data_IF_944500704644
#
_entry.id   IF_944500704644
#
_cell.length_a   1.000
_cell.length_b   1.000
_cell.length_c   1.000
_cell.angle_alpha   90.00
_cell.angle_beta   90.00
_cell.angle_gamma   90.00
#
_symmetry.space_group_name_H-M   'P 1'
#
loop_
_entity.id
_entity.type
_entity.pdbx_description
1 polymer ?
#
# COMPACT_ATOMS: atom_id res chain seq x y z
N UNK A 1 10.80 25.83 0.42
CA UNK A 1 11.28 24.63 -0.33
C UNK A 1 10.89 23.40 0.43
N UNK A 2 10.22 22.84 -0.92
CA UNK A 2 9.30 21.22 -0.20
C UNK A 2 10.55 19.97 -0.56
N UNK A 3 10.55 19.57 0.68
CA UNK A 3 11.45 17.65 0.53
C UNK A 3 10.56 16.98 -0.69
N UNK A 4 11.13 17.17 -2.18
CA UNK A 4 10.58 16.60 -3.26
C UNK A 4 11.36 14.86 -2.62
N UNK A 5 10.12 14.30 -2.38
CA UNK A 5 10.08 13.02 -2.09
C UNK A 5 10.84 12.35 -3.43
N UNK A 6 11.92 11.62 -3.03
CA UNK A 6 13.14 11.02 -3.85
C UNK A 6 12.62 9.87 -4.82
N UNK A 7 12.81 10.51 -5.78
CA UNK A 7 12.38 9.60 -7.10
C UNK A 7 12.60 8.25 -7.04
N UNK A 8 13.92 7.84 -6.29
CA UNK A 8 14.11 6.33 -5.98
C UNK A 8 13.61 5.83 -4.85
N UNK A 9 12.47 6.49 -3.96
CA UNK A 9 11.40 6.03 -3.18
C UNK A 9 10.07 5.57 -3.51
N UNK A 10 9.66 6.05 -5.00
CA UNK A 10 7.96 5.81 -5.52
C UNK A 10 7.59 4.35 -5.89
N UNK A 11 6.57 3.98 -5.25
CA UNK A 11 6.70 2.55 -4.86
C UNK A 11 4.82 2.47 -4.99
N UNK A 12 4.48 1.11 -5.97
CA UNK A 12 3.24 0.75 -5.92
C UNK A 12 3.05 -0.05 -4.76
N UNK A 13 2.06 0.02 -3.72
CA UNK A 13 1.72 -0.83 -2.51
C UNK A 13 0.30 -1.21 -2.39
N UNK A 14 -0.02 -2.85 -2.56
CA UNK A 14 -0.47 -3.59 -2.72
C UNK A 14 -0.62 -4.49 -0.73
N UNK A 15 -1.98 -3.80 -0.76
CA UNK A 15 -2.72 -4.06 0.75
C UNK A 15 -3.46 -5.44 0.78
N UNK A 16 -3.35 -7.22 0.93
CA UNK A 16 -4.76 -7.50 1.15
C UNK A 16 -5.33 -8.17 2.11
N UNK A 17 -6.11 -8.52 2.80
CA UNK A 17 -6.28 -9.46 3.82
C UNK A 17 -7.36 -10.53 3.08
N UNK A 18 -7.01 -11.76 3.78
CA UNK A 18 -8.46 -13.09 3.08
C UNK A 18 -8.20 -14.02 3.74
N UNK A 19 -9.22 -15.19 3.59
CA UNK A 19 -9.29 -16.40 4.30
C UNK A 19 -8.08 -16.80 4.03
N UNK A 20 -7.17 -17.44 4.84
CA UNK A 20 -6.22 -18.25 5.29
C UNK A 20 -6.33 -19.70 4.04
N UNK A 21 -5.45 -19.63 2.90
CA UNK A 21 -5.45 -20.89 2.32
C UNK A 21 -3.76 -21.11 1.14
N UNK A 22 -3.44 -22.15 1.22
CA UNK A 22 -2.70 -22.71 -0.14
C UNK A 22 -2.32 -21.71 -0.98
N UNK A 23 -0.97 -21.34 -1.34
CA UNK A 23 -0.84 -20.38 -2.60
C UNK A 23 -0.73 -19.13 -2.86
N UNK A 24 -1.80 -18.73 -1.83
CA UNK A 24 -1.68 -16.79 -1.57
C UNK A 24 -0.57 -16.53 -1.88
N UNK A 25 0.65 -16.54 -1.29
CA UNK A 25 1.80 -16.09 -1.80
C UNK A 25 2.27 -16.49 -2.72
N UNK A 26 2.29 -17.59 -3.26
CA UNK A 26 3.21 -17.82 -4.90
C UNK A 26 2.14 -16.99 -5.82
N UNK A 27 0.39 -17.14 -5.57
CA UNK A 27 -0.05 -16.19 -6.56
C UNK A 27 0.49 -14.58 -7.00
N UNK A 28 0.61 -14.29 -5.73
CA UNK A 28 0.71 -12.34 -5.66
C UNK A 28 1.96 -12.49 -6.07
N UNK A 29 3.20 -13.24 -5.63
CA UNK A 29 4.62 -13.01 -5.67
C UNK A 29 4.80 -13.75 -7.47
N UNK A 30 3.96 -14.68 -8.05
CA UNK A 30 3.72 -14.50 -9.34
C UNK A 30 3.74 -13.41 -10.13
N UNK A 31 2.50 -13.20 -9.68
CA UNK A 31 1.39 -11.84 -10.66
C UNK A 31 2.61 -10.79 -10.66
N UNK A 32 3.12 -10.65 -9.47
CA UNK A 32 3.89 -9.06 -9.24
C UNK A 32 5.22 -9.64 -10.10
N UNK A 33 5.45 -10.76 -10.15
CA UNK A 33 6.89 -11.10 -11.44
C UNK A 33 6.83 -10.84 -12.71
N UNK A 34 5.35 -11.52 -12.91
CA UNK A 34 5.22 -11.06 -14.16
C UNK A 34 4.90 -9.43 -14.84
N UNK A 35 4.58 -8.77 -13.91
CA UNK A 35 4.39 -7.38 -14.36
C UNK A 35 5.61 -6.40 -14.19
N UNK A 36 6.88 -7.75 -13.78
CA UNK A 36 8.49 -6.94 -13.85
C UNK A 36 7.98 -5.81 -12.18
N UNK A 37 7.82 -6.42 -11.18
CA UNK A 37 7.32 -5.86 -10.14
C UNK A 37 9.04 -6.31 -9.44
N UNK A 38 9.69 -5.51 -8.97
CA UNK A 38 11.10 -5.40 -8.26
C UNK A 38 9.69 -5.14 -6.66
N UNK A 39 9.98 -6.32 -5.98
CA UNK A 39 9.48 -6.00 -4.42
C UNK A 39 10.72 -5.77 -3.77
N UNK A 40 10.42 -4.54 -3.08
CA UNK A 40 11.27 -4.06 -2.23
C UNK A 40 11.09 -3.81 -0.81
N UNK A 41 9.74 -4.14 -0.23
CA UNK A 41 9.31 -4.80 0.83
C UNK A 41 8.48 -6.17 0.95
N UNK A 42 8.04 -7.15 0.99
CA UNK A 42 7.27 -7.94 1.45
C UNK A 42 7.22 -8.09 3.22
N UNK A 43 5.81 -8.39 3.59
CA UNK A 43 5.18 -8.78 5.03
C UNK A 43 4.10 -9.65 4.55
N UNK A 44 4.21 -10.31 5.57
CA UNK A 44 3.09 -11.61 5.48
C UNK A 44 2.69 -11.57 7.08
N UNK A 45 0.89 -12.25 7.34
CA UNK A 45 0.94 -12.35 8.43
C UNK A 45 -0.44 -13.18 8.50
N UNK A 46 -0.02 -14.85 9.14
CA UNK A 46 -1.48 -15.58 9.62
C UNK A 46 -2.09 -15.40 11.23
N UNK A 47 -3.23 -15.33 10.87
CA UNK A 47 -3.97 -15.18 11.88
C UNK A 47 -5.06 -16.40 12.43
N UNK A 48 -4.03 -17.08 12.86
CA UNK A 48 -4.90 -18.92 13.25
C UNK A 48 -6.33 -18.85 13.97
N UNK A 49 -5.93 -17.69 14.63
CA UNK A 49 -7.03 -17.53 16.12
C UNK A 49 -8.65 -17.28 14.42
N UNK A 50 -8.11 -16.20 14.08
CA UNK A 50 -9.24 -15.88 12.78
C UNK A 50 -9.60 -16.90 11.92
N UNK A 51 -8.27 -17.40 11.56
CA UNK A 51 -7.96 -18.13 9.99
C UNK A 51 -8.07 -17.36 8.83
N UNK A 52 -7.02 -15.77 9.29
CA UNK A 52 -7.30 -14.83 7.98
C UNK A 52 -5.70 -14.63 7.76
N UNK A 53 -5.23 -14.57 6.39
CA UNK A 53 -4.05 -14.17 5.85
C UNK A 53 -3.91 -12.93 5.19
N UNK A 54 -3.12 -11.81 6.06
CA UNK A 54 -3.02 -10.33 5.25
C UNK A 54 -1.57 -10.45 4.97
N UNK A 55 -1.47 -9.84 4.00
CA UNK A 55 -0.06 -8.93 3.24
C UNK A 55 -0.01 -7.70 3.10
N UNK A 56 1.39 -7.03 3.05
CA UNK A 56 1.59 -5.99 2.55
C UNK A 56 3.37 -5.55 1.43
N UNK A 57 2.72 -6.16 0.30
CA UNK A 57 3.66 -6.01 -1.00
C UNK A 57 3.78 -4.86 -1.60
N UNK A 58 5.18 -4.27 -1.13
CA UNK A 58 5.48 -2.90 -1.91
C UNK A 58 6.71 -3.22 -3.12
N UNK A 59 6.15 -2.61 -4.66
CA UNK A 59 7.16 -2.66 -5.32
C UNK A 59 7.63 -1.78 -5.98
N UNK A 60 8.90 -1.05 -6.39
CA UNK A 60 9.05 -0.32 -6.95
C UNK A 60 8.41 0.48 -8.31
N UNK A 61 7.68 1.76 -8.26
CA UNK A 61 7.21 1.62 -9.66
C UNK A 61 7.74 2.03 -10.51
N UNK A 62 8.70 1.80 -10.77
CA UNK A 62 9.80 2.54 -11.98
C UNK A 62 10.20 0.96 -12.80
N UNK A 63 10.02 0.45 -11.73
CA UNK A 63 10.05 -1.78 -12.14
C UNK A 63 8.92 -2.21 -13.17
N UNK A 64 7.65 -1.27 -13.14
CA UNK A 64 6.44 -1.96 -14.24
C UNK A 64 6.64 -0.76 -14.48
N UNK A 65 6.06 -1.58 -16.12
CA UNK A 65 5.92 -0.64 -17.48
C UNK A 65 4.01 -0.59 -17.43
N UNK A 66 3.23 -0.62 -16.75
CA UNK A 66 2.03 -0.96 -16.58
C UNK A 66 1.51 0.48 -16.10
N UNK A 67 0.54 0.91 -16.26
CA UNK A 67 -0.62 1.81 -15.46
C UNK A 67 -1.26 1.64 -13.98
N UNK A 68 -0.91 2.50 -13.33
CA UNK A 68 -1.56 1.89 -11.92
C UNK A 68 -3.22 1.36 -12.16
N UNK A 69 -3.86 1.87 -12.67
CA UNK A 69 -5.09 1.24 -13.38
C UNK A 69 -5.49 0.17 -14.26
N UNK A 70 -4.33 -0.54 -14.69
CA UNK A 70 -3.82 -1.75 -15.44
C UNK A 70 -3.46 -2.46 -14.45
N UNK A 71 -2.78 -2.12 -13.45
CA UNK A 71 -2.01 -3.24 -12.43
C UNK A 71 -3.61 -3.34 -11.43
N UNK A 72 -4.24 -2.61 -10.95
CA UNK A 72 -5.58 -2.87 -10.26
C UNK A 72 -5.84 -3.72 -10.81
N UNK A 73 -6.76 -3.35 -12.22
CA UNK A 73 -8.07 -4.58 -13.07
C UNK A 73 -7.22 -5.52 -13.42
N UNK A 74 -5.88 -6.04 -13.83
CA UNK A 74 -5.26 -7.25 -13.91
C UNK A 74 -5.05 -8.42 -12.44
N UNK A 75 -4.63 -7.31 -11.22
CA UNK A 75 -4.93 -7.68 -10.17
C UNK A 75 -5.85 -8.27 -9.70
N UNK A 76 -7.07 -8.04 -9.86
CA UNK A 76 -8.40 -7.67 -9.32
C UNK A 76 -9.00 -9.22 -9.94
N UNK A 77 -8.73 -9.20 -11.63
CA UNK A 77 -8.68 -10.53 -12.17
C UNK A 77 -8.20 -11.63 -12.15
N UNK A 78 -6.89 -11.50 -11.87
CA UNK A 78 -5.79 -12.92 -12.24
C UNK A 78 -5.59 -13.28 -10.62
N UNK A 79 -5.78 -12.59 -9.78
CA UNK A 79 -4.84 -12.73 -8.09
C UNK A 79 -6.72 -12.71 -7.15
N UNK A 80 -7.26 -11.92 -6.98
CA UNK A 80 -8.69 -11.60 -5.99
C UNK A 80 -9.40 -12.29 -6.41
N UNK A 81 -10.13 -12.80 -7.80
CA UNK A 81 -10.86 -13.41 -8.05
C UNK A 81 -10.99 -15.24 -7.43
N UNK A 82 -9.73 -15.48 -7.52
CA UNK A 82 -9.70 -16.85 -6.51
C UNK A 82 -9.42 -17.10 -5.67
N UNK A 83 -9.04 -15.75 -4.18
CA UNK A 83 -8.80 -15.78 -3.09
C UNK A 83 -10.24 -15.87 -2.18
N UNK A 84 -11.42 -15.48 -2.85
CA UNK A 84 -13.05 -16.00 -1.93
C UNK A 84 -13.38 -14.87 -1.88
N UNK A 85 -14.54 -14.74 -1.75
CA UNK A 85 -15.69 -13.37 -2.01
C UNK A 85 -15.46 -12.35 -0.51
N UNK A 86 -14.51 -13.05 0.62
CA UNK A 86 -14.39 -11.92 1.46
C UNK A 86 -12.81 -11.44 1.18
N UNK A 87 -12.40 -11.39 0.06
CA UNK A 87 -10.87 -10.78 0.00
C UNK A 87 -11.29 -9.15 0.00
N UNK A 88 -10.22 -9.03 0.90
CA UNK A 88 -10.43 -7.29 0.46
C UNK A 88 -9.33 -6.67 0.15
N UNK A 89 -8.99 -5.64 -0.68
CA UNK A 89 -7.46 -5.50 -1.22
C UNK A 89 -7.47 -3.77 -0.92
N UNK A 90 -6.51 -2.96 -1.36
CA UNK A 90 -5.93 -1.82 -2.00
C UNK A 90 -4.84 -1.43 -2.34
N UNK A 91 -4.56 -0.79 -3.77
CA UNK A 91 -3.40 -0.75 -4.30
C UNK A 91 -3.04 0.61 -4.23
N UNK A 92 -2.26 0.99 -3.75
CA UNK A 92 -1.90 2.76 -3.54
C UNK A 92 -0.65 2.73 -3.82
N UNK A 93 -0.58 4.25 -4.21
CA UNK A 93 0.75 5.12 -4.95
C UNK A 93 1.40 5.64 -3.84
N UNK A 94 2.74 5.72 -3.83
CA UNK A 94 3.45 6.88 -2.95
C UNK A 94 3.70 8.02 -3.14
N UNK A 95 3.61 7.99 -4.64
CA UNK A 95 4.12 9.73 -4.89
C UNK A 95 2.48 10.31 -4.77
N UNK A 96 1.08 9.90 -4.45
CA UNK A 96 -0.62 10.48 -4.24
C UNK A 96 -0.25 10.73 -2.85
N UNK A 97 0.33 11.60 -2.60
CA UNK A 97 -0.04 12.55 -0.97
C UNK A 97 -1.43 12.40 -0.94
N UNK A 98 -2.11 11.84 0.63
CA UNK A 98 -3.10 11.87 1.05
C UNK A 98 -3.53 12.97 1.74
N UNK A 99 -4.64 13.48 1.68
CA UNK A 99 -5.66 14.38 1.70
C UNK A 99 -6.53 14.40 3.42
N UNK A 100 -5.55 14.92 4.39
CA UNK A 100 -6.42 14.41 5.94
C UNK A 100 -6.74 15.80 6.78
N UNK A 101 -8.09 15.48 7.22
CA UNK A 101 -7.99 16.41 8.59
C UNK A 101 -7.64 16.06 9.59
N UNK A 102 -7.50 17.20 10.50
CA UNK A 102 -7.12 16.94 11.80
C UNK A 102 -7.91 17.69 13.03
N UNK A 103 -8.34 16.49 13.36
CA UNK A 103 -9.43 17.62 14.66
C UNK A 103 -8.64 17.81 16.02
N UNK A 104 -8.79 18.61 16.51
CA UNK A 104 -8.35 19.37 18.47
C UNK A 104 -9.66 19.50 19.02
N UNK A 105 -9.13 19.38 20.27
CA UNK A 105 -10.30 19.66 21.08
C UNK A 105 -9.54 20.91 21.96
N UNK A 106 -8.75 20.75 23.11
CA UNK A 106 -8.16 22.11 23.79
C UNK A 106 -6.32 21.90 23.47
N UNK A 107 -6.40 20.33 23.50
CA UNK A 107 -4.70 20.36 23.83
C UNK A 107 -4.03 20.39 22.31
N UNK A 108 -2.86 21.01 22.34
CA UNK A 108 -2.47 21.48 21.03
C UNK A 108 -1.30 20.64 20.77
N UNK A 109 -0.73 19.79 21.65
CA UNK A 109 0.35 19.09 21.70
C UNK A 109 0.56 17.61 20.34
N UNK A 110 -0.30 16.97 20.21
CA UNK A 110 -0.58 16.62 18.79
C UNK A 110 -0.88 17.69 17.84
N UNK A 111 -1.77 18.32 17.43
CA UNK A 111 -1.72 19.06 16.45
C UNK A 111 -0.18 19.87 16.20
N UNK A 112 0.41 20.41 17.13
CA UNK A 112 1.54 20.82 16.95
C UNK A 112 2.51 19.49 16.30
N UNK A 113 2.97 18.37 16.91
CA UNK A 113 4.01 17.11 16.08
C UNK A 113 3.61 17.24 14.84
N UNK A 114 1.92 16.47 14.59
CA UNK A 114 1.91 16.41 13.43
C UNK A 114 1.94 17.38 11.65
N UNK A 115 1.53 18.54 12.20
CA UNK A 115 1.58 20.26 11.76
C UNK A 115 3.36 20.15 11.56
N UNK A 116 4.36 20.03 12.61
CA UNK A 116 5.88 19.96 12.43
C UNK A 116 5.94 18.97 11.41
N UNK A 117 6.03 17.45 11.83
CA UNK A 117 6.11 16.28 11.14
C UNK A 117 5.59 16.73 9.21
N UNK A 118 3.93 16.93 8.81
CA UNK A 118 3.66 17.69 7.90
C UNK A 118 4.94 18.78 6.76
N UNK A 119 5.07 19.71 7.80
CA UNK A 119 5.64 20.88 7.79
C UNK A 119 7.28 20.67 6.94
N UNK A 120 8.24 19.46 7.68
CA UNK A 120 9.46 19.17 7.63
C UNK A 120 9.36 17.99 6.18
N UNK A 121 8.24 17.69 5.87
CA UNK A 121 7.82 16.53 5.21
C UNK A 121 8.43 14.91 5.67
N UNK A 122 8.11 14.87 6.99
CA UNK A 122 8.03 13.52 7.83
C UNK A 122 6.88 12.87 7.37
N UNK A 123 5.66 13.48 7.29
CA UNK A 123 4.57 13.11 7.20
C UNK A 123 4.23 13.64 6.04
N UNK A 124 3.83 12.67 4.69
CA UNK A 124 3.25 12.50 3.29
C UNK A 124 2.21 13.49 3.21
N UNK A 125 1.73 13.84 3.45
CA UNK A 125 0.13 14.37 3.63
C UNK A 125 0.40 15.66 3.32
N UNK A 126 -1.51 16.03 2.74
CA UNK A 126 -1.65 17.23 2.80
C UNK A 126 -2.86 17.50 4.04
N UNK A 127 -2.49 18.88 4.47
CA UNK A 127 -3.05 18.82 5.75
C UNK A 127 -4.67 20.10 5.08
N UNK A 128 -5.52 19.50 5.25
CA UNK A 128 -6.68 20.38 4.33
C UNK A 128 -7.72 21.77 5.39
#
# INVERSE_FOLDING_TARGET
MSARASLDDHRYVLTLGCPDSTGIVARISGFLGEIGGWIVEAAYHSDPASGWFFTRQAVRADSVTLSPEEIRARFQREVVAGLGSDTEWRFTDTAARKRIVILVSREGHCLGDLLGRAYRGELPADVA
#
